data_IF_624447097905
#
_entry.id   IF_624447097905
#
_cell.length_a   1.000
_cell.length_b   1.000
_cell.length_c   1.000
_cell.angle_alpha   90.00
_cell.angle_beta   90.00
_cell.angle_gamma   90.00
#
_symmetry.space_group_name_H-M   'P 1'
#
loop_
_entity.id
_entity.type
_entity.pdbx_description
1 polymer ?
#
# COMPACT_ATOMS: atom_id res chain seq x y z
N UNK A 1 14.58 6.92 -5.67
CA UNK A 1 13.32 7.06 -4.54
C UNK A 1 13.42 5.87 -3.92
N UNK A 2 13.67 4.37 -4.48
CA UNK A 2 13.63 3.30 -3.93
C UNK A 2 15.41 3.05 -3.09
N UNK A 3 16.36 3.20 -3.66
CA UNK A 3 17.49 3.50 -3.89
C UNK A 3 17.91 3.84 -2.12
N UNK A 4 17.45 4.80 -1.84
CA UNK A 4 17.84 5.40 -0.34
C UNK A 4 16.92 4.76 0.93
N UNK A 5 15.81 3.85 0.46
CA UNK A 5 15.19 3.29 1.48
C UNK A 5 15.35 1.64 1.74
N UNK A 6 15.50 1.66 3.32
CA UNK A 6 15.81 0.30 3.75
C UNK A 6 14.84 -0.38 4.32
N UNK A 7 13.93 -0.12 4.64
CA UNK A 7 12.41 -0.72 4.70
C UNK A 7 11.50 0.12 4.43
N UNK A 8 10.08 -0.27 4.16
CA UNK A 8 8.80 0.07 4.40
C UNK A 8 7.75 -0.04 4.43
N UNK A 9 6.96 0.16 5.10
CA UNK A 9 5.75 -0.34 6.11
C UNK A 9 4.40 0.16 5.57
N UNK A 10 3.53 -0.27 4.61
CA UNK A 10 2.30 0.31 4.34
C UNK A 10 1.46 -0.06 5.30
N UNK A 11 0.47 0.75 6.16
CA UNK A 11 -0.26 0.80 6.70
C UNK A 11 -1.74 1.16 6.38
N UNK A 12 -2.43 0.10 5.83
CA UNK A 12 -4.14 0.87 5.33
C UNK A 12 -5.06 0.90 6.32
N UNK A 13 -5.55 2.30 6.62
CA UNK A 13 -5.84 3.08 7.27
C UNK A 13 -7.44 2.79 6.73
N UNK A 14 -8.08 2.89 5.46
CA UNK A 14 -9.53 2.25 5.07
C UNK A 14 -9.35 1.59 3.55
N UNK A 15 -10.66 1.24 3.56
CA UNK A 15 -10.75 0.09 2.49
C UNK A 15 -11.85 0.64 1.96
N UNK A 16 -11.75 0.85 0.82
CA UNK A 16 -13.07 1.17 -0.19
C UNK A 16 -13.43 -0.04 -1.53
N UNK A 17 -14.22 -0.46 -1.25
CA UNK A 17 -14.66 -1.65 -1.97
C UNK A 17 -15.74 -1.47 -3.62
N UNK A 18 -15.26 -1.89 -4.68
CA UNK A 18 -15.86 -1.16 -5.83
C UNK A 18 -16.60 -2.53 -7.02
N UNK A 19 -16.60 -3.87 -6.04
CA UNK A 19 -17.07 -4.96 -6.94
C UNK A 19 -17.95 -5.18 -6.01
N UNK A 20 -19.45 -5.87 -6.13
CA UNK A 20 -20.20 -6.39 -5.79
C UNK A 20 -20.05 -7.81 -5.24
N UNK A 21 -18.59 -8.46 -5.63
CA UNK A 21 -18.36 -10.01 -6.09
C UNK A 21 -17.39 -10.21 -4.91
N UNK A 22 -17.53 -10.69 -3.67
CA UNK A 22 -16.80 -11.16 -2.61
C UNK A 22 -15.44 -12.03 -3.06
N UNK A 23 -15.66 -12.87 -4.07
CA UNK A 23 -14.79 -13.39 -4.59
C UNK A 23 -13.16 -13.10 -5.57
N UNK A 24 -13.97 -12.28 -5.95
CA UNK A 24 -13.39 -11.11 -6.89
C UNK A 24 -13.37 -9.88 -6.34
N UNK A 25 -13.02 -9.43 -5.01
CA UNK A 25 -12.84 -8.09 -4.75
C UNK A 25 -12.12 -7.16 -5.67
N UNK A 26 -12.14 -5.86 -5.90
CA UNK A 26 -11.66 -4.77 -6.24
C UNK A 26 -11.87 -3.49 -5.27
N UNK A 27 -10.51 -3.32 -4.61
CA UNK A 27 -10.34 -2.47 -3.79
C UNK A 27 -9.45 -1.24 -3.75
N UNK A 28 -9.60 -0.33 -3.05
CA UNK A 28 -8.74 0.86 -3.05
C UNK A 28 -8.36 1.12 -1.63
N UNK A 29 -7.20 0.66 -1.34
CA UNK A 29 -6.80 0.81 0.07
C UNK A 29 -6.42 2.36 0.30
N UNK A 30 -6.79 3.25 1.72
CA UNK A 30 -6.05 4.40 1.92
C UNK A 30 -5.33 4.39 2.99
N UNK A 31 -3.95 4.74 2.89
CA UNK A 31 -3.55 4.86 4.59
C UNK A 31 -2.18 5.37 4.50
N UNK A 32 -1.02 4.84 5.53
CA UNK A 32 0.15 5.77 5.54
C UNK A 32 1.22 4.90 4.93
N UNK A 33 2.28 5.18 4.68
CA UNK A 33 3.29 4.37 4.14
C UNK A 33 4.15 4.84 5.28
N UNK A 34 5.10 4.25 6.09
CA UNK A 34 6.21 4.71 6.74
C UNK A 34 7.53 4.31 6.19
N UNK A 35 8.18 5.15 6.17
CA UNK A 35 9.77 4.56 5.77
C UNK A 35 10.98 4.99 6.74
N UNK A 36 11.90 3.87 6.58
CA UNK A 36 13.50 4.16 7.39
C UNK A 36 14.24 4.49 6.34
N UNK A 37 15.19 5.24 6.33
CA UNK A 37 16.16 5.91 5.18
C UNK A 37 17.25 4.57 5.54
N UNK A 38 18.08 4.85 4.34
CA UNK A 38 19.42 4.07 4.76
C UNK A 38 20.61 4.87 5.36
N UNK A 39 20.64 5.87 4.81
CA UNK A 39 21.32 6.95 6.30
C UNK A 39 20.88 7.48 7.29
N UNK A 40 20.25 6.73 7.93
CA UNK A 40 19.12 6.85 9.14
C UNK A 40 17.66 7.61 8.93
N UNK A 41 17.18 8.08 9.49
CA UNK A 41 16.23 8.55 9.62
C UNK A 41 15.04 7.80 8.99
N UNK A 42 13.37 8.07 10.03
CA UNK A 42 12.26 7.83 9.44
C UNK A 42 11.30 8.81 8.24
N UNK A 43 10.46 8.78 8.11
CA UNK A 43 9.74 9.41 7.26
C UNK A 43 8.17 8.40 7.06
N UNK A 44 6.88 9.59 6.77
CA UNK A 44 5.63 9.00 6.58
C UNK A 44 5.53 9.98 5.37
N UNK A 45 4.43 9.32 4.67
CA UNK A 45 3.23 9.80 3.69
C UNK A 45 2.26 9.14 3.37
N UNK A 46 1.15 10.03 2.84
CA UNK A 46 -0.31 9.28 2.20
C UNK A 46 0.36 8.45 1.27
N UNK A 47 -0.37 7.31 1.24
CA UNK A 47 -0.55 6.28 0.01
C UNK A 47 -1.17 5.91 -0.11
N UNK A 48 -1.92 5.68 -1.50
CA UNK A 48 -2.93 4.84 -2.04
C UNK A 48 -2.44 3.35 -2.57
N UNK A 49 -3.53 2.40 -2.63
CA UNK A 49 -3.26 0.98 -3.32
C UNK A 49 -4.37 0.67 -4.13
N UNK A 50 -4.47 0.31 -5.03
CA UNK A 50 -5.41 -0.48 -5.70
C UNK A 50 -5.05 -2.11 -5.85
N UNK A 51 -5.78 -2.63 -5.47
CA UNK A 51 -6.15 -4.57 -5.33
C UNK A 51 -6.82 -4.84 -5.89
N UNK A 52 -6.55 -6.11 -6.37
CA UNK A 52 -7.28 -7.15 -7.05
C UNK A 52 -7.44 -8.35 -6.21
N UNK A 53 -8.30 -8.98 -5.24
CA UNK A 53 -8.22 -9.69 -4.36
C UNK A 53 -9.19 -11.47 -4.84
N UNK A 54 -8.85 -12.24 -5.19
CA UNK A 54 -9.25 -12.97 -5.64
C UNK A 54 -9.31 -14.35 -4.64
N UNK A 55 -10.22 -15.25 -4.67
CA UNK A 55 -10.74 -16.20 -3.27
C UNK A 55 -9.97 -17.58 -4.42
N UNK A 56 -9.13 -18.31 -3.71
CA UNK A 56 -8.75 -19.64 -3.71
C UNK A 56 -9.58 -20.60 -4.02
N UNK A 57 -9.40 -21.62 -4.40
CA UNK A 57 -9.72 -23.21 -3.38
C UNK A 57 -9.13 -23.31 -2.03
N UNK A 58 -9.97 -23.76 -1.30
CA UNK A 58 -9.49 -24.06 0.32
C UNK A 58 -9.62 -22.69 1.23
N UNK A 59 -10.59 -21.33 0.45
CA UNK A 59 -10.62 -19.98 0.96
C UNK A 59 -10.03 -19.08 1.23
N UNK A 60 -8.65 -19.35 0.80
CA UNK A 60 -7.33 -18.64 1.01
C UNK A 60 -7.34 -17.34 0.01
N UNK A 61 -7.12 -16.25 0.62
CA UNK A 61 -7.52 -14.88 -0.67
C UNK A 61 -5.86 -14.45 -1.04
N UNK A 62 -6.19 -14.71 -2.20
CA UNK A 62 -4.83 -14.41 -2.69
C UNK A 62 -5.06 -12.75 -3.33
N UNK A 63 -3.66 -11.67 -3.56
CA UNK A 63 -4.02 -10.58 -4.55
C UNK A 63 -3.60 -10.80 -6.12
N UNK A 64 -4.63 -10.68 -7.36
CA UNK A 64 -4.06 -11.11 -8.09
C UNK A 64 -3.84 -9.75 -8.99
N UNK A 65 -3.52 -8.70 -8.50
CA UNK A 65 -3.29 -7.61 -8.61
C UNK A 65 -2.82 -6.15 -7.31
N UNK A 66 -1.78 -5.56 -7.64
CA UNK A 66 -1.47 -4.60 -6.59
C UNK A 66 -0.84 -3.45 -7.74
N UNK A 67 -1.13 -2.39 -7.17
CA UNK A 67 -0.61 -1.26 -7.87
C UNK A 67 -0.60 -0.26 -6.93
N UNK A 68 0.60 0.54 -6.30
CA UNK A 68 0.63 1.59 -5.50
C UNK A 68 0.86 3.03 -6.19
N UNK A 69 -0.08 4.02 -5.70
CA UNK A 69 0.19 5.61 -6.04
C UNK A 69 0.95 6.03 -4.49
N UNK A 70 1.57 6.61 -4.78
CA UNK A 70 2.72 7.75 -3.86
C UNK A 70 2.58 9.19 -4.49
N UNK A 71 1.84 10.50 -3.58
CA UNK A 71 2.76 11.84 -3.58
C UNK A 71 3.82 12.03 -3.75
N UNK A 72 4.91 11.50 -4.82
CA UNK A 72 6.35 11.62 -4.62
C UNK A 72 6.60 13.02 -4.21
N UNK A 73 5.75 14.23 -4.20
CA UNK A 73 6.08 15.50 -4.11
C UNK A 73 6.14 15.68 -2.47
N UNK A 74 5.34 15.01 -1.61
CA UNK A 74 4.70 15.28 -0.32
C UNK A 74 6.42 14.16 0.45
N UNK A 75 7.13 13.44 -0.44
CA UNK A 75 8.36 12.49 0.72
C UNK A 75 9.71 13.43 1.09
N UNK A 76 9.58 14.25 2.22
CA UNK A 76 10.09 15.14 3.14
C UNK A 76 10.68 14.21 3.88
N UNK A 77 12.03 14.08 4.01
CA UNK A 77 12.56 13.73 5.68
C UNK A 77 12.25 14.73 6.45
N UNK A 78 11.43 13.86 7.43
CA UNK A 78 11.00 14.57 8.91
C UNK A 78 12.73 15.12 9.38
N UNK A 79 12.54 16.42 9.84
CA UNK A 79 13.57 17.22 9.74
C UNK A 79 13.69 16.78 11.51
#
# INVERSE_FOLDING_TARGET
MWTAISSRRHTPEQVFVFSGDMDNAEVMLHGTVAYTFRTGGKGQMPWSGRAKLVRVSGGTVRMEFYQVYLDTAAQKPSS
#
